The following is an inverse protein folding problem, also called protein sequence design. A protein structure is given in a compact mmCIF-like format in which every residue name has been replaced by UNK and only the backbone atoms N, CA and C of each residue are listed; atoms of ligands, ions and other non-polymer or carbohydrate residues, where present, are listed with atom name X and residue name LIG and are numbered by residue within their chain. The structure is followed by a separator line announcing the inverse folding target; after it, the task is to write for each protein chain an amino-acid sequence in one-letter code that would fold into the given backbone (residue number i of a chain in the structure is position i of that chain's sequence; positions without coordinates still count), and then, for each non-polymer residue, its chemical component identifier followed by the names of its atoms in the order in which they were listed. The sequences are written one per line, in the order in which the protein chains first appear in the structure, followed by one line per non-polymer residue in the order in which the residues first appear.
data_IF_943269762535
#
_entry.id   IF_943269762535
#
_cell.length_a   1.000
_cell.length_b   1.000
_cell.length_c   1.000
_cell.angle_alpha   90.00
_cell.angle_beta   90.00
_cell.angle_gamma   90.00
#
_symmetry.space_group_name_H-M   'P 1'
#
loop_
_entity.id
_entity.type
_entity.pdbx_description
1 polymer ?
#
# COMPACT_ATOMS: atom_id res chain seq x y z
N UNK A 1 -16.51 2.43 1.40
CA UNK A 1 -15.62 1.77 0.54
C UNK A 1 -15.09 2.28 -0.52
N UNK A 2 -15.41 3.23 -1.64
CA UNK A 2 -14.98 3.53 -2.70
C UNK A 2 -14.15 4.65 -1.94
N UNK A 3 -14.14 6.03 -1.25
CA UNK A 3 -13.31 6.89 -0.72
C UNK A 3 -11.87 5.92 0.37
N UNK A 4 -11.97 4.90 0.72
CA UNK A 4 -11.05 4.48 1.26
C UNK A 4 -10.16 3.61 0.17
N UNK A 5 -10.83 2.96 -0.98
CA UNK A 5 -9.93 2.61 -1.93
C UNK A 5 -9.09 3.67 -2.71
N UNK A 6 -10.17 4.73 -3.29
CA UNK A 6 -9.20 6.15 -3.59
C UNK A 6 -8.39 6.60 -2.70
N UNK A 7 -8.24 6.07 -1.53
CA UNK A 7 -6.79 7.20 -0.22
C UNK A 7 -6.01 6.20 -0.75
N UNK A 8 -6.47 5.27 -0.63
CA UNK A 8 -5.07 3.54 -1.37
C UNK A 8 -4.59 4.01 -1.76
N UNK A 9 -5.13 3.76 -3.19
CA UNK A 9 -4.35 3.93 -4.44
C UNK A 9 -3.91 5.34 -4.99
N UNK A 10 -4.32 6.96 -4.31
CA UNK A 10 -3.59 7.76 -4.11
C UNK A 10 -1.98 7.92 -3.32
N UNK A 11 -2.36 7.09 -2.16
CA UNK A 11 -1.07 7.04 -1.57
C UNK A 11 -0.05 5.95 -2.17
N UNK A 12 -0.43 4.89 -2.61
CA UNK A 12 0.79 3.96 -3.62
C UNK A 12 1.22 5.11 -4.57
N UNK A 13 0.23 5.36 -5.52
CA UNK A 13 0.81 6.36 -6.51
C UNK A 13 1.65 7.23 -6.20
N UNK A 14 1.39 7.53 -4.88
CA UNK A 14 3.13 9.14 -4.32
C UNK A 14 3.75 8.00 -4.10
N UNK A 15 3.81 7.09 -3.07
CA UNK A 15 4.92 6.05 -2.90
C UNK A 15 5.80 5.61 -4.11
N UNK A 16 5.25 5.07 -5.44
CA UNK A 16 5.55 4.39 -6.37
C UNK A 16 6.13 5.69 -7.24
N UNK A 17 6.33 7.23 -7.37
CA UNK A 17 6.49 8.09 -8.09
C UNK A 17 7.80 8.30 -6.63
N UNK A 18 7.58 8.40 -6.17
CA UNK A 18 8.68 8.56 -4.99
C UNK A 18 9.67 7.87 -5.06
N UNK A 19 9.57 6.61 -5.25
CA UNK A 19 10.73 5.73 -5.25
C UNK A 19 11.48 5.53 -7.08
N UNK A 20 10.29 5.71 -7.55
CA UNK A 20 10.79 6.05 -9.12
C UNK A 20 12.04 7.06 -9.31
N UNK A 21 11.43 7.88 -8.44
CA UNK A 21 12.15 9.56 -8.93
C UNK A 21 13.85 9.64 -7.60
N UNK A 22 13.84 8.04 -7.71
CA UNK A 22 15.06 7.79 -6.57
C UNK A 22 14.36 8.05 -4.57
N UNK A 23 13.60 8.99 -4.58
CA UNK A 23 13.24 9.16 -2.96
C UNK A 23 12.88 7.99 -2.28
N UNK A 24 13.36 8.10 -1.01
CA UNK A 24 13.00 7.29 -0.27
C UNK A 24 11.72 7.47 0.38
N UNK A 25 10.90 6.23 0.64
CA UNK A 25 9.74 6.37 1.04
C UNK A 25 9.41 6.53 2.62
N UNK A 26 8.82 7.41 3.06
CA UNK A 26 8.62 7.74 4.41
C UNK A 26 8.12 6.66 4.95
N UNK A 27 9.03 6.35 6.57
CA UNK A 27 8.11 4.57 7.24
C UNK A 27 7.23 4.39 7.43
N UNK A 28 6.28 5.73 7.86
CA UNK A 28 4.72 6.30 8.28
C UNK A 28 3.80 5.91 7.71
N UNK A 29 4.76 6.35 5.46
CA UNK A 29 3.60 5.69 5.04
C UNK A 29 3.80 4.11 4.21
N UNK A 30 4.68 3.82 4.87
CA UNK A 30 4.88 2.25 4.20
C UNK A 30 4.30 1.29 5.44
N UNK A 31 4.70 2.05 6.19
CA UNK A 31 3.69 0.84 7.26
C UNK A 31 1.89 1.11 7.43
N UNK A 32 1.68 2.26 7.47
CA UNK A 32 -0.01 2.54 6.77
C UNK A 32 0.15 1.67 5.75
N UNK A 33 0.56 1.81 4.75
CA UNK A 33 0.25 0.77 3.32
C UNK A 33 0.17 -0.78 3.82
N UNK A 34 1.34 -1.33 4.51
CA UNK A 34 1.16 -2.85 5.29
C UNK A 34 -0.24 -2.90 5.98
N UNK A 35 -0.90 -2.02 6.66
CA UNK A 35 -1.96 -2.25 7.43
C UNK A 35 -3.04 -2.19 6.23
N UNK A 36 -3.10 -1.43 5.25
CA UNK A 36 -3.87 -1.19 3.99
C UNK A 36 -4.05 -2.77 3.89
N UNK A 37 -2.64 -3.53 3.44
CA UNK A 37 -3.36 -4.97 3.05
C UNK A 37 -3.73 -5.59 3.58
N UNK A 38 -3.20 -5.45 5.05
CA UNK A 38 -4.21 -6.38 6.13
C UNK A 38 -5.58 -6.29 5.81
N UNK A 39 -5.97 -5.00 5.75
CA UNK A 39 -7.43 -5.13 5.87
C UNK A 39 -8.02 -5.46 4.90
N UNK A 40 -7.23 -5.25 3.56
CA UNK A 40 -8.02 -5.90 2.68
C UNK A 40 -7.72 -6.94 2.05
N UNK A 41 -6.46 -7.70 2.57
CA UNK A 41 -6.55 -9.47 3.01
C UNK A 41 -8.05 -10.07 4.20
N UNK A 42 -8.60 -9.43 4.81
CA UNK A 42 -9.18 -9.91 5.59
C UNK A 42 -10.29 -9.30 5.49
N UNK A 43 -10.75 -8.82 4.64
CA UNK A 43 -11.76 -8.38 4.29
C UNK A 43 -12.32 -9.40 2.52
N UNK A 44 -11.24 -9.68 2.09
CA UNK A 44 -11.75 -10.46 0.84
C UNK A 44 -11.61 -11.90 1.42
N UNK A 45 -11.27 -12.25 2.82
CA UNK A 45 -11.08 -13.51 3.40
C UNK A 45 -12.85 -13.83 4.25
N UNK A 46 -13.17 -12.72 4.60
CA UNK A 46 -14.51 -12.84 4.89
C UNK A 46 -15.59 -12.70 3.89
N UNK A 47 -16.47 -13.40 3.88
CA UNK A 47 -17.60 -14.46 3.11
C UNK A 47 -18.11 -13.11 3.28
N UNK A 48 -18.78 -12.88 4.09
CA UNK A 48 -19.88 -11.81 4.85
C UNK A 48 -19.51 -10.68 5.03
N UNK A 49 -18.45 -9.91 4.80
CA UNK A 49 -18.29 -8.60 4.44
C UNK A 49 -19.13 -7.94 3.98
N UNK A 50 -20.05 -8.04 3.30
CA UNK A 50 -21.04 -7.51 1.92
C UNK A 50 -20.11 -6.54 1.29
N UNK A 51 -18.90 -7.03 0.88
CA UNK A 51 -18.14 -6.54 -0.36
C UNK A 51 -18.74 -6.88 -1.31
N UNK A 52 -19.06 -5.87 -2.50
CA UNK A 52 -19.48 -6.23 -3.98
C UNK A 52 -18.19 -6.92 -4.50
N UNK A 53 -18.71 -7.48 -5.65
CA UNK A 53 -17.85 -7.90 -6.90
C UNK A 53 -16.84 -7.24 -7.06
N UNK A 54 -16.86 -5.73 -7.28
CA UNK A 54 -16.79 -4.52 -7.97
C UNK A 54 -15.40 -4.33 -6.46
N UNK A 55 -16.23 -3.96 -5.46
CA UNK A 55 -15.40 -4.09 -4.33
C UNK A 55 -14.07 -4.75 -4.18
N UNK A 56 -13.81 -6.56 -3.96
CA UNK A 56 -13.52 -7.29 -4.18
C UNK A 56 -12.20 -7.18 -5.32
N UNK A 57 -12.78 -6.82 -6.17
CA UNK A 57 -11.84 -6.82 -7.36
C UNK A 57 -10.07 -5.73 -7.14
N UNK A 58 -11.45 -4.03 -6.83
CA UNK A 58 -10.52 -3.39 -6.24
C UNK A 58 -9.54 -3.35 -4.76
N UNK A 59 -10.04 -4.30 -4.54
CA UNK A 59 -9.26 -5.10 -3.03
C UNK A 59 -7.73 -5.52 -3.56
N UNK A 60 -8.22 -6.55 -4.47
CA UNK A 60 -7.47 -7.79 -4.83
C UNK A 60 -5.97 -6.44 -5.90
N UNK A 61 -6.54 -5.52 -6.39
CA UNK A 61 -6.19 -4.53 -6.94
C UNK A 61 -4.92 -3.88 -5.91
N UNK A 62 -5.44 -3.82 -4.99
CA UNK A 62 -4.58 -2.74 -3.98
C UNK A 62 -3.45 -3.78 -3.43
N UNK A 63 -3.65 -4.93 -2.97
CA UNK A 63 -2.92 -5.98 -2.71
C UNK A 63 -1.82 -6.54 -3.87
N UNK A 64 -2.24 -6.50 -4.71
CA UNK A 64 -1.30 -6.62 -6.34
C UNK A 64 0.09 -5.18 -6.43
N UNK A 65 -0.77 -4.02 -6.16
CA UNK A 65 0.10 -2.90 -6.68
C UNK A 65 1.26 -2.67 -5.12
N UNK A 66 0.45 -3.05 -3.88
CA UNK A 66 1.59 -3.01 -2.53
C UNK A 66 2.05 -4.24 -3.03
N UNK A 67 2.49 -5.66 -3.39
CA UNK A 67 3.43 -6.28 -3.89
C UNK A 67 4.11 -5.90 -4.70
N UNK A 68 4.29 -5.18 -5.97
CA UNK A 68 4.87 -4.32 -6.81
C UNK A 68 5.73 -3.44 -6.31
N UNK A 69 5.08 -2.27 -5.31
CA UNK A 69 5.86 -1.33 -4.81
C UNK A 69 7.09 -2.16 -4.01
N UNK A 70 6.27 -3.09 -3.13
CA UNK A 70 7.60 -4.06 -1.99
C UNK A 70 8.58 -3.92 -2.95
N UNK A 71 8.36 -5.43 -3.99
CA UNK A 71 9.04 -5.66 -5.13
C UNK A 71 10.33 -4.67 -5.98
N UNK A 72 9.75 -3.58 -6.13
CA UNK A 72 10.14 -2.64 -6.70
C UNK A 72 11.17 -1.90 -5.86
N UNK A 73 10.91 -1.69 -4.68
CA UNK A 73 11.82 -1.09 -3.38
C UNK A 73 12.90 -2.04 -2.87
N UNK A 74 12.64 -3.75 -2.55
CA UNK A 74 13.53 -4.30 -2.83
C UNK A 74 14.57 -4.69 -3.68
N UNK A 75 14.37 -4.07 -4.90
CA UNK A 75 15.23 -4.65 -6.38
C UNK A 75 15.46 -3.26 -6.51
N UNK A 76 14.61 -2.10 -6.16
CA UNK A 76 15.97 -0.84 -6.48
C UNK A 76 16.60 0.34 -5.68
N UNK A 77 17.15 -0.36 -4.28
CA UNK A 77 17.87 -0.30 -3.19
C UNK A 77 17.34 1.17 -2.83
N UNK A 78 16.12 1.72 -2.48
CA UNK A 78 15.52 2.83 -2.26
C UNK A 78 15.77 2.14 -0.75
N UNK A 79 16.57 3.43 -0.26
CA UNK A 79 16.07 3.68 1.61
C UNK A 79 15.11 3.68 1.98
N UNK A 80 14.51 3.10 2.64
CA UNK A 80 13.71 3.71 3.54
C UNK A 80 14.00 4.52 4.29
N UNK A 81 13.34 5.89 4.80
CA UNK A 81 13.94 7.01 5.67
C UNK A 81 13.96 6.50 7.24
N UNK A 82 15.05 5.65 7.89
CA UNK A 82 15.00 5.18 9.25
C UNK A 82 14.36 6.60 9.84
N UNK A 83 13.48 6.23 10.56
CA UNK A 83 13.29 7.51 11.83
C UNK A 83 13.87 7.80 12.78
N UNK A 84 14.70 8.22 12.15
CA UNK A 84 15.98 9.11 13.25
C UNK A 84 15.13 9.16 14.75
N UNK A 85 15.88 8.42 15.62
CA UNK A 85 15.34 8.43 16.82
C UNK A 85 15.76 10.03 17.55
N UNK A 86 14.77 10.57 17.62
CA UNK A 86 14.53 11.94 18.57
C UNK A 86 15.46 11.26 19.97
N UNK A 87 16.09 11.79 20.10
CA UNK A 87 16.66 11.59 21.89
C UNK A 87 16.15 12.45 23.18
#
# INVERSE_FOLDING_TARGET
MDHYLERVFLQMGMAMEMCQRGRPVEPGTFDWLLCQAELAATTLANKDSGASSTHRTRLLEVLLCLSNLNEYIRHHSVALVAREREA
#
